data_IF_463500987944
#
_entry.id   IF_463500987944
#
_cell.length_a   1.000
_cell.length_b   1.000
_cell.length_c   1.000
_cell.angle_alpha   90.00
_cell.angle_beta   90.00
_cell.angle_gamma   90.00
#
_symmetry.space_group_name_H-M   'P 1'
#
loop_
_entity.id
_entity.type
_entity.pdbx_description
1 polymer ?
#
# COMPACT_ATOMS: atom_id res chain seq x y z
N UNK A 1 -14.15 5.63 -4.47
CA UNK A 1 -12.46 5.54 -4.08
C UNK A 1 -11.57 4.06 -4.85
N UNK A 2 -10.97 4.52 -5.56
CA UNK A 2 -10.01 3.88 -6.66
C UNK A 2 -8.21 3.64 -6.47
N UNK A 3 -7.83 2.57 -5.91
CA UNK A 3 -6.26 2.72 -5.95
C UNK A 3 -5.51 2.14 -6.58
N UNK A 4 -4.53 2.84 -7.59
CA UNK A 4 -3.99 2.06 -8.78
C UNK A 4 -2.52 1.36 -7.87
N UNK A 5 -2.43 0.14 -8.40
CA UNK A 5 -1.10 -0.19 -7.72
C UNK A 5 -0.93 -1.60 -8.61
N UNK A 6 0.06 -2.77 -8.20
CA UNK A 6 0.36 -3.95 -8.85
C UNK A 6 1.75 -4.38 -8.51
N UNK A 7 2.68 -4.49 -9.46
CA UNK A 7 4.12 -4.22 -9.50
C UNK A 7 4.20 -2.77 -9.66
N UNK A 8 5.09 -2.10 -10.87
CA UNK A 8 4.95 -0.90 -10.85
C UNK A 8 4.00 -0.79 -11.83
N UNK A 9 2.98 0.15 -11.49
CA UNK A 9 2.40 0.56 -12.28
C UNK A 9 2.52 1.14 -13.61
N UNK A 10 3.75 2.18 -13.77
CA UNK A 10 4.31 2.63 -14.94
C UNK A 10 4.95 1.58 -15.93
N UNK A 11 4.90 0.47 -15.79
CA UNK A 11 5.31 -0.87 -16.51
C UNK A 11 4.12 -1.06 -17.45
N UNK A 12 3.22 -0.28 -17.15
CA UNK A 12 1.93 -0.88 -17.97
C UNK A 12 2.14 0.29 -19.28
N UNK A 13 1.81 -0.06 -20.11
CA UNK A 13 1.93 0.87 -21.16
C UNK A 13 1.08 1.80 -21.37
N UNK A 14 -0.65 1.19 -21.15
CA UNK A 14 -1.55 1.90 -21.34
C UNK A 14 -2.51 2.81 -19.66
N UNK A 15 -1.30 2.57 -18.77
CA UNK A 15 -1.77 2.88 -17.73
C UNK A 15 -2.60 4.35 -17.10
N UNK A 16 -1.79 5.44 -18.06
CA UNK A 16 -2.35 6.85 -18.03
C UNK A 16 -3.89 7.02 -18.62
N UNK A 17 -4.41 5.78 -20.03
CA UNK A 17 -5.54 5.82 -20.31
C UNK A 17 -6.24 5.29 -19.53
N UNK A 18 -5.90 3.86 -18.68
CA UNK A 18 -6.96 3.58 -17.82
C UNK A 18 -6.80 4.81 -16.34
N UNK A 19 -6.19 4.92 -16.43
CA UNK A 19 -6.59 6.39 -15.20
C UNK A 19 -7.39 7.20 -15.37
N UNK A 20 -7.29 7.58 -16.61
CA UNK A 20 -8.32 8.72 -17.18
C UNK A 20 -9.43 8.39 -17.28
N UNK A 21 -9.29 6.73 -17.58
CA UNK A 21 -11.01 6.36 -18.25
C UNK A 21 -11.87 5.99 -16.69
N UNK A 22 -11.08 6.01 -15.78
CA UNK A 22 -11.77 5.42 -14.22
C UNK A 22 -11.83 6.83 -13.88
N UNK A 23 -11.45 7.95 -13.61
CA UNK A 23 -11.58 8.91 -13.65
C UNK A 23 -12.53 9.82 -14.08
N UNK A 24 -13.28 9.57 -15.17
CA UNK A 24 -14.16 9.76 -15.85
C UNK A 24 -15.82 9.05 -14.98
N UNK A 25 -15.56 8.03 -14.46
CA UNK A 25 -16.68 7.15 -14.04
C UNK A 25 -17.66 7.83 -12.49
N UNK A 26 -18.61 8.37 -12.87
CA UNK A 26 -19.73 8.81 -11.94
C UNK A 26 -19.73 7.62 -10.72
N UNK A 27 -19.41 8.59 -9.26
CA UNK A 27 -19.20 8.00 -7.80
C UNK A 27 -17.80 6.97 -7.86
N UNK A 28 -16.74 7.50 -8.65
CA UNK A 28 -15.65 7.26 -7.92
C UNK A 28 -14.89 8.60 -7.61
N UNK A 29 -15.05 8.78 -6.36
CA UNK A 29 -14.48 10.04 -5.36
C UNK A 29 -13.02 10.56 -5.60
N UNK A 30 -12.66 9.55 -5.64
CA UNK A 30 -10.85 9.86 -5.33
C UNK A 30 -10.30 8.84 -5.78
N UNK A 31 -9.20 9.41 -6.71
CA UNK A 31 -8.43 8.50 -7.19
C UNK A 31 -6.97 8.76 -6.34
N UNK A 32 -6.50 7.11 -6.49
CA UNK A 32 -5.14 7.42 -5.41
C UNK A 32 -4.03 6.19 -6.16
N UNK A 33 -3.03 6.50 -5.99
CA UNK A 33 -1.47 5.60 -6.83
C UNK A 33 -0.38 4.49 -5.73
N UNK A 34 0.09 3.79 -5.62
CA UNK A 34 1.02 2.79 -4.87
C UNK A 34 1.83 2.91 -5.92
N UNK A 35 3.49 3.63 -5.66
CA UNK A 35 4.37 3.22 -6.98
C UNK A 35 5.68 3.13 -6.04
N UNK A 36 6.77 2.30 -6.86
CA UNK A 36 7.84 3.02 -6.22
C UNK A 36 8.90 3.91 -6.38
N UNK A 37 8.17 4.79 -7.70
CA UNK A 37 8.67 6.16 -7.83
C UNK A 37 9.27 6.31 -9.16
N UNK A 38 10.39 5.25 -9.58
CA UNK A 38 11.49 4.97 -10.58
C UNK A 38 10.71 5.87 -11.48
N UNK A 39 9.62 4.96 -12.64
CA UNK A 39 8.72 5.92 -13.79
C UNK A 39 7.99 6.79 -13.54
N UNK A 40 7.76 7.22 -12.55
CA UNK A 40 6.58 8.15 -11.98
C UNK A 40 6.76 9.68 -12.80
N UNK A 41 7.76 9.86 -12.46
CA UNK A 41 8.16 11.60 -12.32
C UNK A 41 8.00 12.02 -13.62
N UNK A 42 7.91 11.68 -14.96
CA UNK A 42 7.15 12.15 -16.10
C UNK A 42 5.74 12.29 -16.36
N UNK A 43 4.91 11.79 -15.54
CA UNK A 43 3.52 11.40 -15.13
C UNK A 43 2.86 12.44 -14.15
N UNK A 44 3.63 12.89 -13.23
CA UNK A 44 2.89 13.47 -11.91
C UNK A 44 2.19 14.66 -12.42
N UNK A 45 2.28 15.30 -13.49
CA UNK A 45 1.38 16.39 -14.20
C UNK A 45 0.07 15.60 -14.26
N UNK A 46 0.39 15.22 -15.46
CA UNK A 46 -0.68 14.17 -16.15
C UNK A 46 -1.43 13.28 -14.99
N UNK A 47 -0.92 12.63 -13.36
CA UNK A 47 -1.57 12.35 -12.63
C UNK A 47 -2.63 13.87 -12.05
N UNK A 48 -1.87 14.67 -11.73
CA UNK A 48 -2.70 15.93 -11.03
C UNK A 48 -3.87 16.41 -11.69
N UNK A 49 -3.93 16.27 -13.31
CA UNK A 49 -5.02 16.43 -14.06
C UNK A 49 -5.89 15.84 -14.41
N UNK A 50 -5.53 14.36 -13.73
CA UNK A 50 -6.63 13.28 -13.74
C UNK A 50 -7.20 13.06 -12.32
N UNK A 51 -6.81 13.87 -11.53
CA UNK A 51 -7.34 14.03 -10.01
C UNK A 51 -6.90 13.05 -9.60
N UNK A 52 -5.70 12.61 -9.20
CA UNK A 52 -5.11 11.47 -8.38
C UNK A 52 -4.98 12.39 -6.78
N UNK A 53 -5.24 12.12 -5.84
CA UNK A 53 -5.56 13.01 -4.71
C UNK A 53 -4.45 12.57 -3.66
N UNK A 54 -4.04 11.32 -3.66
CA UNK A 54 -2.75 11.18 -2.83
C UNK A 54 -1.46 9.98 -3.77
N UNK A 55 -0.60 9.94 -3.79
CA UNK A 55 0.56 9.08 -3.75
C UNK A 55 1.14 8.14 -2.88
N UNK A 56 0.85 6.66 -2.29
CA UNK A 56 1.68 5.99 -1.79
C UNK A 56 3.05 5.69 -2.57
N UNK A 57 4.47 6.54 -1.75
CA UNK A 57 5.56 6.15 -2.29
C UNK A 57 6.32 5.11 -1.85
N UNK A 58 6.50 3.83 -2.37
CA UNK A 58 7.95 2.65 -1.48
C UNK A 58 9.00 3.41 -1.47
N UNK A 59 9.41 3.55 -0.15
CA UNK A 59 10.48 3.95 0.20
C UNK A 59 10.65 3.64 1.94
N UNK A 60 11.69 2.37 1.44
CA UNK A 60 12.46 1.63 2.60
C UNK A 60 13.28 2.15 3.27
N UNK A 61 14.11 3.25 2.73
CA UNK A 61 15.62 3.86 3.66
C UNK A 61 15.38 5.09 2.86
N UNK A 62 15.97 5.85 3.55
CA UNK A 62 16.83 7.04 2.57
C UNK A 62 18.55 7.19 2.68
N UNK A 63 19.06 5.98 2.92
CA UNK A 63 19.82 5.79 2.82
C UNK A 63 20.13 5.03 1.81
N UNK A 64 21.02 5.68 0.51
CA UNK A 64 21.38 4.95 -0.76
C UNK A 64 21.57 3.58 -1.18
N UNK A 65 22.90 3.58 -0.19
CA UNK A 65 23.26 2.13 -0.30
C UNK A 65 22.22 1.04 0.38
N UNK A 66 21.91 1.45 0.86
CA UNK A 66 21.13 0.15 1.96
C UNK A 66 19.73 0.52 0.78
N UNK A 67 19.24 1.57 0.18
CA UNK A 67 18.24 1.21 -0.77
C UNK A 67 18.74 0.40 -2.02
N UNK A 68 19.99 0.63 -2.81
CA UNK A 68 20.40 -0.26 -3.83
C UNK A 68 20.20 -1.56 -3.13
N UNK A 69 20.70 -2.09 -2.06
CA UNK A 69 20.38 -3.65 -1.26
C UNK A 69 19.21 -4.09 -1.25
N UNK A 70 18.31 -3.22 -0.90
CA UNK A 70 16.86 -3.59 -0.48
C UNK A 70 15.97 -3.39 -1.82
N UNK A 71 16.64 -2.60 -2.87
CA UNK A 71 15.58 -2.74 -4.24
C UNK A 71 16.72 -3.41 -4.92
N UNK A 72 17.85 -3.61 -4.72
CA UNK A 72 18.38 -4.73 -5.79
C UNK A 72 18.69 -4.03 -7.08
N UNK A 73 18.18 -2.21 -6.67
CA UNK A 73 18.90 -1.34 -8.04
C UNK A 73 19.02 0.06 -7.46
N UNK A 74 20.24 0.70 -8.59
CA UNK A 74 20.71 2.00 -8.02
C UNK A 74 19.90 3.00 -8.36
N UNK A 75 18.69 3.35 -7.62
CA UNK A 75 17.51 4.02 -8.40
C UNK A 75 17.10 5.35 -7.56
N UNK A 76 17.61 5.31 -6.31
CA UNK A 76 17.34 6.17 -5.03
C UNK A 76 16.91 7.70 -5.69
N UNK A 77 17.91 8.03 -6.50
CA UNK A 77 17.79 10.00 -6.85
C UNK A 77 16.64 10.11 -7.75
N UNK A 78 16.36 8.92 -8.75
CA UNK A 78 15.05 8.62 -9.29
C UNK A 78 14.35 8.77 -8.21
N UNK A 79 13.85 8.29 -7.29
CA UNK A 79 12.57 8.33 -6.41
C UNK A 79 12.22 9.56 -5.85
N UNK A 80 13.82 9.97 -5.48
CA UNK A 80 13.48 11.51 -4.49
C UNK A 80 13.18 12.41 -5.73
N UNK A 81 13.55 12.49 -6.84
CA UNK A 81 13.18 13.58 -7.65
C UNK A 81 12.01 13.36 -7.48
N UNK A 82 10.68 12.50 -8.71
CA UNK A 82 9.82 11.90 -7.92
C UNK A 82 8.71 12.27 -6.86
N UNK A 83 9.58 12.25 -5.98
CA UNK A 83 9.28 12.95 -4.33
C UNK A 83 9.00 14.21 -4.43
N UNK A 84 9.82 15.27 -4.91
CA UNK A 84 10.37 16.71 -5.18
C UNK A 84 8.98 17.10 -6.32
N UNK A 85 8.91 16.30 -7.07
CA UNK A 85 7.79 16.54 -8.28
C UNK A 85 6.37 16.34 -7.48
N UNK A 86 6.22 15.20 -6.86
CA UNK A 86 4.63 15.21 -6.37
C UNK A 86 4.32 16.19 -4.76
N UNK A 87 5.49 16.54 -4.42
CA UNK A 87 5.71 17.73 -3.15
C UNK A 87 5.01 19.15 -3.86
N UNK A 88 6.22 19.40 -4.89
CA UNK A 88 5.27 20.72 -5.73
C UNK A 88 4.84 20.54 -6.62
N UNK A 89 3.80 19.86 -6.67
CA UNK A 89 2.45 19.39 -7.84
C UNK A 89 1.19 19.37 -6.24
N UNK A 90 1.74 19.69 -5.57
CA UNK A 90 0.84 19.45 -4.06
C UNK A 90 -0.29 18.18 -4.55
N UNK A 91 0.29 17.11 -4.38
CA UNK A 91 -0.01 15.76 -4.75
C UNK A 91 0.37 15.15 -2.97
N UNK A 92 -0.96 14.81 -2.38
CA UNK A 92 -0.27 14.15 -0.91
C UNK A 92 0.02 12.89 -1.13
N UNK A 93 1.74 12.97 -0.26
CA UNK A 93 2.42 12.09 -0.26
C UNK A 93 2.75 11.12 0.73
N UNK A 94 2.43 10.28 1.12
CA UNK A 94 2.23 9.02 1.72
C UNK A 94 3.56 7.97 1.80
N UNK A 95 4.59 7.99 2.27
CA UNK A 95 6.25 7.29 2.40
C UNK A 95 5.50 5.81 3.18
N UNK A 96 5.60 5.00 2.43
CA UNK A 96 5.55 3.50 3.06
C UNK A 96 6.88 2.72 3.10
N UNK A 97 7.38 2.59 4.36
CA UNK A 97 8.41 1.52 4.48
C UNK A 97 7.79 0.76 5.34
N UNK A 98 8.30 -0.62 4.43
CA UNK A 98 8.46 -1.85 5.61
C UNK A 98 9.53 -2.08 6.25
N UNK A 99 9.19 -2.59 7.78
CA UNK A 99 10.12 -2.02 8.72
C UNK A 99 10.87 -3.95 8.26
N UNK A 100 12.02 -4.26 7.68
CA UNK A 100 12.54 -5.48 7.69
C UNK A 100 13.63 -5.58 9.35
N UNK A 101 13.65 -6.86 10.24
CA UNK A 101 14.59 -6.99 10.70
C UNK A 101 16.32 -6.90 10.44
N UNK A 102 17.09 -6.36 11.03
CA UNK A 102 18.64 -6.56 10.42
C UNK A 102 18.56 -5.86 8.85
N UNK A 103 17.70 -5.20 8.22
CA UNK A 103 17.58 -4.48 6.95
C UNK A 103 17.55 -3.06 6.75
N UNK A 104 16.96 -2.92 7.89
CA UNK A 104 16.34 -1.36 7.75
C UNK A 104 15.68 -0.32 9.06
N UNK A 105 15.73 -1.40 10.18
CA UNK A 105 15.39 -0.91 11.54
C UNK A 105 15.97 0.11 12.45
N UNK A 106 17.12 0.75 11.26
CA UNK A 106 17.93 1.66 11.63
C UNK A 106 17.45 3.00 10.97
N UNK A 107 17.20 2.72 9.70
CA UNK A 107 16.44 3.74 9.14
C UNK A 107 15.42 4.64 10.02
N UNK A 108 14.30 3.79 10.50
CA UNK A 108 12.95 4.03 11.32
C UNK A 108 12.77 5.77 11.87
N UNK A 109 13.85 6.09 12.60
CA UNK A 109 14.11 7.31 12.99
C UNK A 109 14.24 8.47 11.92
N UNK A 110 15.14 8.31 11.07
CA UNK A 110 15.40 8.90 9.82
C UNK A 110 14.22 9.26 9.37
N UNK A 111 13.53 8.48 8.80
CA UNK A 111 12.48 8.63 8.21
C UNK A 111 11.05 9.19 9.07
N UNK A 112 11.44 8.99 10.49
CA UNK A 112 10.58 10.08 10.91
C UNK A 112 11.05 11.39 11.25
N UNK A 113 12.25 11.85 11.21
CA UNK A 113 12.96 12.95 11.34
C UNK A 113 12.48 13.77 9.55
N UNK A 114 12.30 13.10 8.51
CA UNK A 114 12.20 13.33 7.23
C UNK A 114 10.41 13.97 7.69
N UNK A 115 9.75 13.42 8.78
CA UNK A 115 8.13 14.03 8.48
C UNK A 115 8.38 15.63 9.57
N UNK A 116 9.72 16.41 9.38
CA UNK A 116 10.27 17.66 10.17
C UNK A 116 9.86 19.06 9.38
N UNK A 117 9.90 18.67 7.99
CA UNK A 117 10.43 19.80 7.31
C UNK A 117 9.56 19.42 6.07
N UNK A 118 8.89 18.51 6.06
CA UNK A 118 8.01 17.71 5.02
C UNK A 118 7.10 17.75 4.92
N UNK A 119 5.38 18.30 4.20
CA UNK A 119 4.40 17.81 4.58
C UNK A 119 4.01 16.05 3.78
N UNK A 120 4.55 15.29 4.59
CA UNK A 120 4.63 13.85 4.12
C UNK A 120 4.21 12.98 5.21
N UNK A 121 3.26 11.99 4.88
CA UNK A 121 3.03 10.74 5.86
C UNK A 121 3.90 9.52 5.85
N UNK A 122 4.75 9.27 6.76
CA UNK A 122 5.67 8.48 6.57
C UNK A 122 4.84 7.12 7.39
N UNK A 123 4.63 6.05 6.85
CA UNK A 123 4.07 4.86 7.12
C UNK A 123 4.79 3.83 7.39
N UNK A 124 4.99 3.12 8.80
CA UNK A 124 5.54 2.05 9.21
C UNK A 124 4.80 0.68 8.40
N UNK A 125 5.41 -0.35 7.80
CA UNK A 125 4.32 -1.04 7.41
C UNK A 125 5.43 -2.58 8.14
N UNK A 126 4.89 -3.21 9.04
CA UNK A 126 4.98 -4.53 9.08
C UNK A 126 5.18 -5.77 8.34
N UNK A 127 6.56 -6.63 8.63
CA UNK A 127 6.73 -6.76 7.55
C UNK A 127 6.04 -8.31 7.27
N UNK A 128 5.30 -8.71 6.08
CA UNK A 128 3.91 -9.80 5.78
C UNK A 128 4.78 -10.47 5.39
N UNK A 129 4.38 -11.99 4.95
CA UNK A 129 4.79 -13.05 4.54
C UNK A 129 4.74 -13.15 3.30
N UNK A 130 4.94 -12.23 2.55
CA UNK A 130 4.21 -11.96 0.99
C UNK A 130 5.37 -11.11 0.17
N UNK A 131 6.63 -11.29 1.01
CA UNK A 131 8.10 -10.39 0.39
C UNK A 131 8.82 -10.92 -0.88
N UNK A 132 8.40 -12.10 -1.48
CA UNK A 132 8.93 -13.30 -2.42
C UNK A 132 9.99 -13.56 -2.48
N UNK A 133 10.71 -13.61 -0.96
CA UNK A 133 12.05 -14.28 -0.58
C UNK A 133 11.86 -15.49 0.18
N UNK A 134 10.35 -15.94 0.53
CA UNK A 134 10.39 -17.51 0.64
C UNK A 134 10.46 -17.05 2.88
N UNK A 135 11.00 -16.25 3.00
CA UNK A 135 11.12 -16.08 4.91
C UNK A 135 9.60 -15.99 5.39
N UNK A 136 9.04 -17.18 5.84
CA UNK A 136 8.04 -17.50 6.59
C UNK A 136 8.76 -17.03 8.43
N UNK A 137 8.54 -16.01 8.65
CA UNK A 137 8.78 -15.74 10.19
C UNK A 137 7.63 -16.60 10.63
N UNK A 138 7.76 -17.27 11.15
CA UNK A 138 6.48 -17.92 12.22
C UNK A 138 6.22 -16.72 13.48
N UNK A 139 7.29 -15.65 13.83
CA UNK A 139 7.10 -14.87 15.03
C UNK A 139 7.82 -13.26 14.28
N UNK A 140 6.50 -12.25 13.85
CA UNK A 140 7.26 -11.06 13.92
C UNK A 140 7.84 -10.29 14.86
N UNK A 141 9.10 -10.11 14.80
CA UNK A 141 9.82 -8.92 15.95
C UNK A 141 9.36 -7.69 16.13
N UNK A 142 9.09 -7.13 15.06
CA UNK A 142 9.35 -5.59 14.56
C UNK A 142 7.67 -5.43 14.65
N UNK A 143 7.07 -6.03 15.25
CA UNK A 143 5.09 -5.46 15.44
C UNK A 143 4.90 -4.13 15.51
N UNK A 144 3.67 -3.62 15.33
CA UNK A 144 3.21 -2.66 15.52
C UNK A 144 3.50 -1.38 16.57
N UNK A 145 3.49 -2.22 17.69
CA UNK A 145 3.84 -1.76 18.94
C UNK A 145 5.25 -1.27 19.54
N UNK A 146 6.05 -2.51 19.25
CA UNK A 146 7.38 -2.63 18.90
C UNK A 146 8.08 -1.08 17.74
N UNK A 147 7.53 -1.26 16.80
CA UNK A 147 7.72 0.13 16.17
C UNK A 147 7.51 1.32 17.15
N UNK A 148 5.82 1.57 17.21
CA UNK A 148 5.30 2.90 17.95
C UNK A 148 6.11 2.86 19.42
N UNK A 149 7.03 1.90 20.02
CA UNK A 149 7.41 2.09 21.27
C UNK A 149 8.87 2.83 21.30
N UNK A 150 9.46 1.79 20.06
CA UNK A 150 10.93 2.76 19.53
C UNK A 150 10.71 4.00 18.87
N UNK A 151 9.90 4.44 18.01
CA UNK A 151 9.38 5.91 17.92
C UNK A 151 9.55 6.80 19.28
N UNK A 152 8.27 6.56 19.86
CA UNK A 152 8.04 7.19 21.54
C UNK A 152 9.31 7.28 22.57
N UNK A 153 10.39 6.14 21.81
CA UNK A 153 11.29 6.25 23.18
C UNK A 153 12.45 7.97 22.65
N UNK A 154 11.99 7.83 21.14
CA UNK A 154 13.25 9.01 20.32
C UNK A 154 12.02 10.31 20.50
N UNK A 155 10.73 9.75 20.53
CA UNK A 155 9.89 11.16 20.40
C UNK A 155 8.70 10.93 21.43
N UNK A 156 9.40 11.11 22.89
CA UNK A 156 8.35 11.67 23.59
C UNK A 156 6.95 11.94 23.73
N UNK A 157 6.99 13.24 23.11
CA UNK A 157 5.67 13.80 22.88
C UNK A 157 5.04 13.89 21.59
N UNK A 158 5.60 12.50 21.09
CA UNK A 158 4.60 12.11 19.74
C UNK A 158 2.88 11.54 20.48
N UNK A 159 2.63 12.19 19.77
CA UNK A 159 0.69 11.90 20.02
C UNK A 159 0.17 11.58 19.23
N UNK A 160 -1.24 10.30 19.71
CA UNK A 160 -1.95 9.79 18.95
C UNK A 160 -3.20 10.40 18.22
N UNK A 161 -3.26 10.63 16.97
CA UNK A 161 -4.22 11.76 16.46
C UNK A 161 -5.48 10.91 15.58
N UNK A 162 -6.33 11.01 15.59
CA UNK A 162 -7.91 10.79 14.88
C UNK A 162 -7.64 9.56 13.85
N UNK A 163 -7.72 8.97 13.84
CA UNK A 163 -7.70 8.00 12.63
C UNK A 163 -9.09 8.03 11.69
N UNK A 164 -8.82 8.17 10.53
CA UNK A 164 -9.79 8.40 9.51
C UNK A 164 -10.64 6.96 9.30
N UNK A 165 -12.20 6.67 9.04
CA UNK A 165 -13.03 5.65 9.20
C UNK A 165 -11.79 4.86 8.33
N UNK A 166 -12.09 3.45 8.47
CA UNK A 166 -11.66 2.32 8.05
C UNK A 166 -10.11 3.01 7.66
N UNK A 167 -9.44 3.69 8.33
CA UNK A 167 -7.92 3.62 8.36
C UNK A 167 -7.24 1.93 8.49
N UNK A 168 -6.03 1.90 7.80
CA UNK A 168 -5.40 1.02 7.98
C UNK A 168 -4.14 0.96 9.17
N UNK A 169 -4.06 2.45 9.25
CA UNK A 169 -2.86 2.59 9.89
C UNK A 169 -3.20 3.38 11.25
N UNK A 170 -2.64 3.24 12.33
CA UNK A 170 -2.64 4.52 13.67
C UNK A 170 -1.43 5.23 13.28
N UNK A 171 -2.16 6.40 12.93
CA UNK A 171 -1.80 7.62 13.21
C UNK A 171 -1.20 8.73 14.02
N UNK A 172 -0.22 9.33 13.93
CA UNK A 172 0.61 9.53 15.07
C UNK A 172 1.37 11.35 14.85
N UNK A 173 1.23 11.98 15.61
CA UNK A 173 1.96 13.24 14.91
C UNK A 173 3.05 14.34 16.19
N UNK A 174 4.35 14.75 15.82
CA UNK A 174 5.14 14.74 16.47
C UNK A 174 4.67 15.96 16.44
N UNK A 175 5.14 17.28 17.75
CA UNK A 175 5.08 18.80 18.06
C UNK A 175 6.12 18.84 17.02
N UNK A 176 5.56 20.24 16.25
CA UNK A 176 6.80 20.90 15.22
C UNK A 176 7.39 19.94 14.30
N UNK A 177 6.95 18.99 13.66
CA UNK A 177 6.98 18.76 12.34
C UNK A 177 5.86 18.77 11.42
N UNK A 178 5.97 19.25 9.88
CA UNK A 178 5.09 19.24 9.22
C UNK A 178 4.40 18.18 8.84
N UNK A 179 4.61 17.08 9.12
CA UNK A 179 4.00 15.66 8.45
C UNK A 179 3.55 14.93 9.31
N UNK A 180 2.93 13.76 9.10
CA UNK A 180 2.87 12.67 10.28
C UNK A 180 3.57 11.36 10.30
N UNK A 181 3.18 10.53 10.92
CA UNK A 181 3.82 8.99 11.26
C UNK A 181 2.61 8.12 11.15
N UNK A 182 2.49 7.40 10.51
CA UNK A 182 1.72 6.11 10.38
C UNK A 182 2.07 4.44 11.02
N UNK A 183 1.56 3.83 11.34
CA UNK A 183 2.11 2.45 11.70
C UNK A 183 0.96 1.26 11.05
N UNK A 184 1.48 0.57 10.79
CA UNK A 184 -0.07 -0.33 9.79
C UNK A 184 0.61 -1.52 9.79
N UNK A 185 -0.40 -2.24 10.91
CA UNK A 185 -0.59 -3.47 11.63
C UNK A 185 -0.86 -4.64 10.74
N UNK A 186 0.21 -4.57 9.76
CA UNK A 186 0.07 -5.54 8.40
C UNK A 186 -0.18 -7.20 9.06
N UNK A 187 0.91 -7.74 9.45
CA UNK A 187 1.03 -9.10 9.67
C UNK A 187 0.11 -9.59 11.23
N UNK A 188 0.02 -8.31 12.10
CA UNK A 188 -1.13 -9.05 13.19
C UNK A 188 -2.37 -8.40 12.89
N UNK A 189 -2.62 -7.82 11.83
CA UNK A 189 -4.04 -7.87 10.89
C UNK A 189 -5.06 -6.84 11.96
N UNK A 190 -4.68 -6.28 12.72
CA UNK A 190 -5.73 -5.57 14.10
C UNK A 190 -6.59 -4.49 13.54
N UNK A 191 -6.50 -4.15 12.18
CA UNK A 191 -7.83 -3.84 11.48
C UNK A 191 -8.51 -3.95 10.58
N UNK A 192 -8.78 -5.44 10.63
CA UNK A 192 -9.35 -6.42 9.52
C UNK A 192 -11.17 -5.99 9.92
N UNK A 193 -11.76 -5.29 11.24
CA UNK A 193 -12.89 -5.49 11.66
C UNK A 193 -13.84 -4.02 10.87
N UNK A 194 -12.23 -3.09 10.79
CA UNK A 194 -13.33 -1.58 10.01
C UNK A 194 -12.60 -2.11 8.25
N UNK A 195 -12.20 -2.92 7.81
CA UNK A 195 -11.45 -3.15 6.25
C UNK A 195 -12.54 -3.32 5.34
N UNK A 196 -12.73 -1.91 3.96
CA UNK A 196 -13.65 -2.15 2.91
C UNK A 196 -13.16 -2.56 1.69
N UNK A 197 -11.54 -3.08 1.90
CA UNK A 197 -11.01 -2.95 0.58
C UNK A 197 -10.82 -4.39 0.11
N UNK A 198 -11.65 -4.29 -1.66
CA UNK A 198 -11.33 -5.26 -2.69
C UNK A 198 -10.34 -4.58 -3.23
N UNK A 199 -10.06 -6.02 -3.80
CA UNK A 199 -8.68 -5.45 -5.11
C UNK A 199 -8.71 -6.72 -6.32
N UNK A 200 -8.42 -6.77 -7.62
CA UNK A 200 -8.62 -7.16 -8.61
C UNK A 200 -6.88 -7.42 -8.84
N UNK A 201 -6.45 -8.39 -9.46
CA UNK A 201 -5.19 -8.86 -9.53
C UNK A 201 -4.92 -8.38 -10.97
N UNK A 202 -3.32 -8.26 -11.70
CA UNK A 202 -2.80 -8.88 -12.71
C UNK A 202 -3.79 -9.45 -13.64
N UNK A 203 -4.22 -10.44 -13.43
CA UNK A 203 -5.02 -11.63 -13.92
C UNK A 203 -6.26 -11.76 -14.43
N UNK A 204 -6.62 -10.94 -13.22
CA UNK A 204 -8.18 -10.27 -13.11
C UNK A 204 -9.07 -11.44 -12.49
N UNK A 205 -8.46 -11.63 -11.48
CA UNK A 205 -9.25 -12.60 -10.00
C UNK A 205 -9.01 -11.01 -9.09
N UNK A 206 -10.44 -11.43 -8.25
CA UNK A 206 -11.33 -10.42 -7.31
C UNK A 206 -10.26 -11.26 -6.27
N UNK A 207 -10.18 -10.43 -5.23
CA UNK A 207 -9.50 -10.82 -3.64
C UNK A 207 -10.62 -10.05 -3.08
N UNK A 208 -11.14 -10.70 -2.17
CA UNK A 208 -11.67 -10.02 -1.03
C UNK A 208 -11.01 -9.48 0.43
N UNK A 209 -9.42 -10.38 0.23
CA UNK A 209 -8.49 -10.43 1.41
C UNK A 209 -7.14 -10.25 0.69
N UNK A 210 -6.13 -9.48 1.63
CA UNK A 210 -5.18 -9.82 0.64
C UNK A 210 -4.37 -11.29 0.95
N UNK A 211 -5.38 -11.59 2.12
CA UNK A 211 -4.63 -13.40 2.31
C UNK A 211 -5.48 -14.26 2.25
N UNK A 212 -6.01 -14.08 0.96
CA UNK A 212 -7.10 -15.37 0.11
C UNK A 212 -6.07 -15.53 -1.36
N UNK A 213 -6.85 -16.75 -1.74
CA UNK A 213 -5.97 -17.12 -2.84
C UNK A 213 -6.92 -16.43 -4.28
N UNK A 214 -7.40 -15.74 -3.94
CA UNK A 214 -8.81 -15.35 -4.95
C UNK A 214 -10.43 -16.09 -5.12
N UNK A 215 -11.24 -15.43 -5.14
CA UNK A 215 -12.91 -15.16 -4.67
C UNK A 215 -13.50 -15.69 -6.21
N UNK A 216 -13.01 -15.25 -7.20
CA UNK A 216 -13.85 -14.92 -8.77
C UNK A 216 -12.84 -14.25 -9.33
N UNK A 217 -13.13 -15.18 -10.84
CA UNK A 217 -12.19 -14.09 -12.33
C UNK A 217 -12.92 -13.44 -12.49
N UNK A 218 -13.00 -12.10 -12.33
CA UNK A 218 -13.72 -10.98 -12.88
C UNK A 218 -13.56 -10.92 -14.65
N UNK A 219 -12.18 -11.43 -14.84
CA UNK A 219 -12.01 -10.86 -16.77
C UNK A 219 -12.41 -12.61 -17.29
N UNK A 220 -12.68 -13.79 -16.88
CA UNK A 220 -13.64 -14.56 -17.57
C UNK A 220 -15.18 -14.59 -17.12
N UNK A 221 -15.76 -13.62 -16.71
CA UNK A 221 -16.93 -13.28 -16.28
C UNK A 221 -17.30 -12.23 -17.22
N UNK A 222 -16.66 -11.13 -17.42
CA UNK A 222 -16.70 -10.21 -18.39
C UNK A 222 -17.12 -11.03 -19.85
N UNK A 223 -15.76 -11.84 -20.06
CA UNK A 223 -15.65 -12.31 -21.21
C UNK A 223 -16.43 -13.95 -21.84
N UNK A 224 -16.98 -14.02 -20.52
CA UNK A 224 -18.31 -14.74 -20.99
C UNK A 224 -19.64 -14.04 -21.65
N UNK A 225 -19.56 -12.92 -21.65
CA UNK A 225 -20.35 -11.71 -21.98
C UNK A 225 -21.65 -11.39 -20.94
N UNK A 226 -21.36 -12.40 -19.83
CA UNK A 226 -22.39 -11.64 -18.63
C UNK A 226 -22.76 -10.18 -18.88
N UNK A 227 -24.15 -10.18 -18.66
CA UNK A 227 -24.22 -8.50 -18.45
C UNK A 227 -24.58 -8.14 -17.33
N UNK A 228 -24.18 -6.91 -17.13
CA UNK A 228 -24.10 -5.99 -15.92
C UNK A 228 -25.02 -6.73 -14.49
N UNK A 229 -26.07 -6.49 -15.07
CA UNK A 229 -26.92 -7.10 -13.74
C UNK A 229 -25.94 -8.27 -13.17
N UNK A 230 -25.98 -9.62 -13.94
CA UNK A 230 -24.85 -10.68 -13.48
C UNK A 230 -23.95 -10.38 -12.83
N UNK A 231 -22.90 -9.60 -13.35
CA UNK A 231 -22.06 -9.17 -12.51
C UNK A 231 -21.77 -8.73 -11.21
N UNK A 232 -22.89 -7.39 -11.49
CA UNK A 232 -23.18 -7.13 -10.02
C UNK A 232 -23.81 -8.04 -9.26
N UNK A 233 -25.15 -8.83 -9.47
CA UNK A 233 -25.52 -10.31 -8.61
C UNK A 233 -24.07 -11.19 -7.99
N UNK A 234 -22.95 -11.35 -9.02
CA UNK A 234 -21.87 -12.52 -8.66
C UNK A 234 -21.10 -11.43 -7.82
N UNK A 235 -20.67 -9.94 -7.79
CA UNK A 235 -19.88 -9.49 -6.80
C UNK A 235 -20.56 -8.98 -5.62
N UNK A 236 -21.76 -8.66 -5.36
CA UNK A 236 -22.48 -8.69 -4.36
C UNK A 236 -22.85 -10.30 -3.64
N UNK A 237 -22.43 -11.17 -4.25
CA UNK A 237 -23.25 -12.52 -3.24
C UNK A 237 -21.06 -12.60 -2.72
N UNK A 238 -20.12 -12.74 -3.45
CA UNK A 238 -18.49 -12.33 -3.23
C UNK A 238 -18.10 -11.50 -1.91
N UNK A 239 -19.17 -9.75 -1.89
CA UNK A 239 -18.87 -9.29 -1.00
C UNK A 239 -19.73 -9.70 0.32
N UNK A 240 -20.54 -10.17 0.08
CA UNK A 240 -21.52 -10.54 1.07
C UNK A 240 -20.64 -12.02 2.00
N UNK A 241 -19.58 -12.65 1.17
CA UNK A 241 -19.12 -14.24 1.75
C UNK A 241 -17.44 -13.52 2.31
N UNK A 242 -16.98 -12.21 2.41
CA UNK A 242 -16.04 -12.15 3.33
C UNK A 242 -15.59 -12.76 4.22
N UNK A 243 -14.44 -12.95 4.33
CA UNK A 243 -14.02 -13.99 5.93
C UNK A 243 -13.87 -12.32 6.58
N UNK A 244 -13.90 -12.83 8.17
CA UNK A 244 -14.41 -11.85 9.66
C UNK A 244 -12.82 -10.92 9.48
N UNK A 245 -11.76 -11.62 8.91
CA UNK A 245 -10.54 -10.96 9.04
C UNK A 245 -9.44 -12.09 8.25
N UNK A 246 -8.23 -11.35 8.02
CA UNK A 246 -7.09 -12.06 7.01
C UNK A 246 -6.52 -13.03 7.64
N UNK A 247 -6.78 -13.82 9.25
CA UNK A 247 -6.41 -15.12 9.93
C UNK A 247 -7.59 -15.94 8.91
N UNK A 248 -8.86 -15.87 9.12
CA UNK A 248 -9.90 -16.64 8.38
C UNK A 248 -9.66 -16.80 6.98
N UNK A 249 -9.36 -15.70 6.39
CA UNK A 249 -9.14 -15.74 4.90
C UNK A 249 -8.03 -16.60 4.44
N UNK A 250 -6.71 -16.46 4.94
CA UNK A 250 -5.60 -17.48 5.04
C UNK A 250 -5.91 -18.75 5.16
N UNK A 251 -6.61 -19.22 5.75
CA UNK A 251 -7.17 -20.33 6.59
C UNK A 251 -8.01 -21.26 5.56
N UNK A 252 -8.79 -20.23 5.19
CA UNK A 252 -9.93 -21.09 4.06
C UNK A 252 -8.97 -21.09 2.45
N UNK A 253 -7.64 -21.17 2.71
CA UNK A 253 -7.00 -21.32 1.20
C UNK A 253 -6.95 -22.57 0.32
N UNK A 254 -7.65 -23.13 -0.89
CA UNK A 254 -7.37 -24.22 -0.96
C UNK A 254 -6.11 -25.43 -1.37
N UNK A 255 -4.87 -24.24 -0.99
CA UNK A 255 -3.52 -25.33 -1.48
C UNK A 255 -3.06 -26.02 0.17
N UNK A 256 -3.47 -25.29 1.01
CA UNK A 256 -2.94 -25.66 2.61
C UNK A 256 -1.60 -25.25 3.08
N UNK A 257 -0.20 -24.80 1.68
CA UNK A 257 0.58 -23.99 1.70
C UNK A 257 0.00 -22.63 2.28
N UNK A 258 0.75 -21.88 3.18
CA UNK A 258 0.78 -20.47 3.78
C UNK A 258 0.67 -19.44 2.42
N UNK A 259 0.55 -18.36 2.48
CA UNK A 259 0.28 -17.36 1.51
C UNK A 259 1.86 -16.53 1.36
N UNK A 260 2.34 -17.22 -0.31
CA UNK A 260 3.77 -16.76 -0.83
C UNK A 260 4.04 -16.07 -1.69
N UNK A 261 2.72 -15.81 -2.41
CA UNK A 261 2.82 -14.92 -3.36
C UNK A 261 3.67 -13.59 -3.01
N UNK A 262 4.27 -12.58 -4.14
CA UNK A 262 4.72 -11.31 -4.05
C UNK A 262 3.67 -10.39 -3.94
N UNK A 263 3.75 -9.18 -3.34
CA UNK A 263 3.03 -7.87 -3.32
C UNK A 263 2.59 -7.83 -4.87
N UNK A 264 3.89 -8.24 -5.83
CA UNK A 264 3.79 -7.55 -7.15
C UNK A 264 2.47 -8.00 -7.98
N UNK A 265 2.25 -9.70 -7.25
CA UNK A 265 0.96 -10.48 -8.23
C UNK A 265 -0.12 -10.12 -7.67
N UNK A 266 -0.40 -9.71 -6.39
CA UNK A 266 -1.76 -9.65 -5.61
C UNK A 266 -1.89 -8.13 -5.52
N UNK A 267 -1.19 -7.05 -5.94
CA UNK A 267 -1.56 -5.78 -6.35
C UNK A 267 -1.53 -4.97 -4.91
N UNK A 268 -0.34 -4.56 -3.94
CA UNK A 268 -0.05 -3.86 -2.50
C UNK A 268 0.94 -3.24 -3.02
#
# INVERSE_FOLDING_TARGET
>A
KVRFTGGEPFVRKDFMELVNSISAIQGIDSLHLTTNGVLTGPYVQQLKQAGVKSVNLSLDTLDRERFKIITRRDEFDNVMDTLNLLLKENIEVKINAVVMEGKNTDDILALVDFTKDKPVSVRFIEEMPFNGEGSHYPILNWTHKKIIDHIQGAYPNMVKIKDEPHSTSYNYSIPGHLGNIGVIAAFSRTFCGTCNRIRITAQGTLKTCLYDDGVLSIRDLMRSQASDTQIKETLSKAFRNRAKDGFEAERARRSGAGVSESMSTIGG
#
